data_IF_594594210896
#
_entry.id   IF_594594210896
#
_cell.length_a   1.000
_cell.length_b   1.000
_cell.length_c   1.000
_cell.angle_alpha   90.00
_cell.angle_beta   90.00
_cell.angle_gamma   90.00
#
_symmetry.space_group_name_H-M   'P 1'
#
loop_
_entity.id
_entity.type
_entity.pdbx_description
1 polymer ?
#
# COMPACT_ATOMS: atom_id res chain seq x y z
N UNK A 1 -11.99 28.06 2.54
CA UNK A 1 -12.27 26.69 2.39
C UNK A 1 -11.10 26.23 1.23
N UNK A 2 -11.09 26.65 0.92
CA UNK A 2 -9.79 26.15 -0.49
C UNK A 2 -8.04 25.73 -0.05
N UNK A 3 -7.89 26.46 0.81
CA UNK A 3 -6.56 25.83 1.16
C UNK A 3 -6.15 24.72 1.55
N UNK A 4 -7.20 23.64 2.33
CA UNK A 4 -7.03 22.79 3.16
C UNK A 4 -6.72 21.85 2.00
N UNK A 5 -7.86 21.87 0.80
CA UNK A 5 -7.77 20.63 -0.23
C UNK A 5 -6.59 20.85 -1.12
N UNK A 6 -6.20 22.18 -1.28
CA UNK A 6 -5.07 22.60 -2.17
C UNK A 6 -3.44 22.12 -1.58
N UNK A 7 -3.23 22.03 -0.29
CA UNK A 7 -2.29 21.55 0.94
C UNK A 7 -2.30 20.00 0.50
N UNK A 8 -3.47 19.49 0.38
CA UNK A 8 -3.41 17.53 0.42
C UNK A 8 -3.71 17.25 -1.06
N UNK A 9 -4.12 17.99 -1.73
CA UNK A 9 -3.73 17.73 -3.51
C UNK A 9 -2.48 18.12 -3.87
N UNK A 10 -1.93 18.97 -3.34
CA UNK A 10 0.08 19.05 -3.41
C UNK A 10 1.01 18.32 -2.95
N UNK A 11 0.10 17.65 -1.87
CA UNK A 11 0.80 16.45 -0.74
C UNK A 11 0.23 15.01 -1.51
N UNK A 12 -0.75 15.39 -1.84
CA UNK A 12 -0.47 13.98 -2.50
C UNK A 12 0.07 13.78 -4.34
N UNK A 13 0.53 14.78 -4.80
CA UNK A 13 0.71 14.31 -5.94
C UNK A 13 2.50 14.79 -5.80
N UNK A 14 2.90 15.80 -4.49
CA UNK A 14 4.30 15.26 -4.48
C UNK A 14 4.64 13.72 -3.79
N UNK A 15 3.75 12.78 -3.24
CA UNK A 15 3.61 11.80 -2.74
C UNK A 15 3.65 10.80 -3.90
N UNK A 16 2.96 11.46 -4.89
CA UNK A 16 2.41 10.60 -6.53
C UNK A 16 4.06 10.65 -6.79
N UNK A 17 4.64 11.58 -6.85
CA UNK A 17 5.73 12.07 -8.28
C UNK A 17 7.24 11.79 -7.67
N UNK A 18 7.38 11.57 -6.26
CA UNK A 18 8.45 11.13 -4.97
C UNK A 18 8.28 9.32 -5.29
N UNK A 19 6.84 8.86 -5.53
CA UNK A 19 6.61 6.86 -5.82
C UNK A 19 7.21 7.13 -7.61
N UNK A 20 7.19 7.97 -8.13
CA UNK A 20 7.63 7.66 -9.69
C UNK A 20 9.41 8.21 -9.85
N UNK A 21 10.30 8.68 -9.05
CA UNK A 21 11.00 8.99 -9.15
C UNK A 21 12.38 8.28 -7.94
N UNK A 22 11.80 7.94 -7.12
CA UNK A 22 11.75 7.15 -5.84
C UNK A 22 11.41 5.82 -5.42
N UNK A 23 11.89 4.54 -5.16
CA UNK A 23 11.61 3.59 -5.08
C UNK A 23 10.59 3.81 -3.71
N UNK A 24 9.17 3.32 -3.75
CA UNK A 24 8.33 3.08 -2.81
C UNK A 24 8.43 1.93 -2.18
N UNK A 25 7.92 1.69 -0.82
CA UNK A 25 7.86 0.13 0.17
C UNK A 25 6.98 0.54 1.34
N UNK A 26 6.01 0.11 1.17
CA UNK A 26 5.44 -0.31 2.03
C UNK A 26 5.26 -1.95 2.84
N UNK A 27 5.53 -2.22 3.85
CA UNK A 27 5.10 -3.04 4.70
C UNK A 27 3.24 -3.52 4.87
N UNK A 28 3.10 -4.42 4.89
CA UNK A 28 1.73 -5.22 4.53
C UNK A 28 1.65 -5.84 6.44
N UNK A 29 0.96 -5.41 7.01
CA UNK A 29 0.58 -5.91 8.30
C UNK A 29 -0.88 -6.21 8.86
N UNK A 30 -0.95 -7.52 9.03
CA UNK A 30 -2.20 -7.77 9.14
C UNK A 30 -1.90 -8.65 10.91
N UNK A 31 -2.78 -8.04 11.61
CA UNK A 31 -3.12 -8.81 13.68
C UNK A 31 -1.35 -8.62 14.02
N UNK A 32 -1.43 -7.57 13.84
CA UNK A 32 0.13 -6.85 14.41
C UNK A 32 1.28 -7.57 13.95
N UNK A 33 1.27 -8.30 12.96
CA UNK A 33 2.11 -9.11 12.19
C UNK A 33 2.43 -8.55 11.01
N UNK A 34 3.51 -8.37 10.04
CA UNK A 34 4.23 -8.21 9.12
C UNK A 34 3.71 -9.20 7.98
N UNK A 35 3.34 -9.50 7.22
CA UNK A 35 2.91 -10.33 5.91
C UNK A 35 3.16 -10.38 5.01
N UNK A 36 3.96 -9.46 4.82
CA UNK A 36 4.52 -8.99 2.87
C UNK A 36 4.79 -7.29 2.82
N UNK A 37 4.98 -7.22 1.47
CA UNK A 37 5.45 -6.13 1.30
C UNK A 37 4.55 -5.23 0.05
N UNK A 38 4.72 -4.04 -0.58
CA UNK A 38 4.26 -3.34 -1.07
C UNK A 38 5.10 -2.47 -1.88
N UNK A 39 5.75 -3.02 -3.60
CA UNK A 39 6.57 -1.77 -3.70
C UNK A 39 6.30 -1.29 -5.13
N UNK A 40 5.95 0.03 -4.86
CA UNK A 40 6.14 0.46 -6.39
C UNK A 40 7.50 1.15 -7.12
N UNK A 41 7.67 0.76 -8.24
CA UNK A 41 9.10 1.19 -8.93
C UNK A 41 9.16 1.37 -10.27
N UNK A 42 9.49 2.25 -10.87
CA UNK A 42 9.47 2.77 -12.32
C UNK A 42 7.97 2.46 -12.83
N UNK A 43 7.18 3.45 -11.65
CA UNK A 43 5.51 2.84 -11.90
C UNK A 43 4.81 1.52 -11.96
N UNK A 44 5.59 0.50 -11.40
CA UNK A 44 5.50 -0.70 -11.66
C UNK A 44 5.20 -0.83 -10.20
N UNK A 45 4.06 -1.32 -9.69
CA UNK A 45 3.19 -2.06 -8.26
C UNK A 45 3.54 -3.12 -8.45
N UNK A 46 4.06 -3.62 -7.50
CA UNK A 46 4.23 -5.22 -6.98
C UNK A 46 3.43 -5.78 -5.45
N UNK A 47 3.47 -6.79 -5.59
CA UNK A 47 2.75 -7.20 -3.88
C UNK A 47 3.26 -8.22 -3.81
N UNK A 48 3.59 -8.69 -2.57
CA UNK A 48 4.58 -9.82 -2.48
C UNK A 48 4.10 -10.18 -0.50
N UNK A 49 4.22 -11.73 -0.87
CA UNK A 49 4.09 -12.14 0.63
C UNK A 49 4.97 -12.82 1.49
N UNK A 50 5.29 -12.97 2.58
CA UNK A 50 5.88 -13.33 3.24
C UNK A 50 5.59 -14.81 3.40
N UNK A 51 6.54 -16.03 3.96
CA UNK A 51 6.10 -17.63 3.98
C UNK A 51 4.72 -17.97 4.99
N UNK A 52 5.05 -17.04 5.89
CA UNK A 52 3.96 -17.13 7.17
C UNK A 52 2.41 -16.53 6.69
N UNK A 53 2.44 -15.78 5.62
CA UNK A 53 1.13 -14.70 5.19
C UNK A 53 -0.43 -15.63 5.15
N UNK A 54 -1.10 -15.44 5.51
CA UNK A 54 -2.55 -16.13 5.42
C UNK A 54 -3.00 -16.29 4.40
N UNK A 55 -3.28 -17.83 4.22
CA UNK A 55 -3.48 -17.85 2.59
C UNK A 55 -4.98 -17.31 1.53
N UNK A 56 -5.36 -16.76 2.78
CA UNK A 56 -6.35 -15.40 1.88
C UNK A 56 -5.89 -14.36 1.59
N UNK A 57 -4.43 -13.95 1.92
CA UNK A 57 -3.79 -12.43 1.37
C UNK A 57 -3.22 -13.42 0.07
N UNK A 58 -2.48 -14.68 0.37
CA UNK A 58 -1.66 -15.34 -0.87
C UNK A 58 -2.28 -15.20 -2.06
N UNK A 59 -3.42 -15.49 -1.84
CA UNK A 59 -4.46 -16.30 -3.36
C UNK A 59 -5.32 -14.60 -4.19
N UNK A 60 -4.77 -13.60 -3.35
CA UNK A 60 -4.84 -12.00 -3.63
C UNK A 60 -4.32 -11.89 -5.27
N UNK A 61 -5.14 -11.93 -6.19
CA UNK A 61 -5.19 -11.53 -7.91
C UNK A 61 -5.88 -10.68 -8.15
N UNK A 62 -5.90 -9.26 -6.98
CA UNK A 62 -6.74 -8.00 -7.22
C UNK A 62 -5.77 -7.03 -8.21
N UNK A 63 -6.53 -6.18 -8.57
CA UNK A 63 -5.61 -5.12 -8.55
C UNK A 63 -4.81 -4.46 -7.76
N UNK A 64 -3.55 -3.61 -8.26
CA UNK A 64 -2.52 -3.20 -7.08
C UNK A 64 -2.13 -1.78 -8.48
N UNK A 65 -2.97 -0.96 -7.51
CA UNK A 65 -2.12 0.31 -8.62
C UNK A 65 -2.11 1.48 -7.72
N UNK A 66 -1.26 1.75 -6.89
CA UNK A 66 -0.87 3.44 -6.56
C UNK A 66 -2.14 3.86 -5.34
N UNK A 67 -3.68 3.27 -5.05
CA UNK A 67 -4.56 3.31 -4.08
C UNK A 67 -4.13 2.34 -2.82
N UNK A 68 -2.91 2.97 -1.91
CA UNK A 68 -2.90 2.17 -1.25
C UNK A 68 -3.55 2.15 -0.18
N UNK A 69 -4.71 2.76 -0.01
CA UNK A 69 -6.04 2.60 0.90
C UNK A 69 -6.94 2.12 0.50
N UNK A 70 -7.63 1.90 -0.55
CA UNK A 70 -7.89 0.95 -1.28
C UNK A 70 -8.16 -0.37 -0.77
N UNK A 71 -6.53 -0.57 -1.47
CA UNK A 71 -5.55 -1.83 -1.16
C UNK A 71 -5.56 -2.79 0.33
N UNK A 72 -5.55 -1.47 0.92
CA UNK A 72 -5.94 -2.12 2.71
C UNK A 72 -7.24 -2.37 2.97
N UNK A 73 -7.92 -1.66 1.99
CA UNK A 73 -9.72 -2.14 2.40
C UNK A 73 -10.02 -3.44 2.31
N UNK A 74 -9.63 -3.76 1.00
CA UNK A 74 -9.67 -5.14 0.24
C UNK A 74 -9.03 -6.42 0.65
N UNK A 75 -7.99 -5.79 1.28
CA UNK A 75 -7.30 -7.32 2.28
C UNK A 75 -7.84 -7.25 3.32
N UNK A 76 -8.48 -6.40 3.85
CA UNK A 76 -8.86 -5.95 5.05
C UNK A 76 -10.54 -6.97 5.45
N UNK A 77 -11.31 -6.54 4.34
CA UNK A 77 -12.23 -7.69 3.85
C UNK A 77 -12.14 -8.82 3.43
N UNK A 78 -11.28 -9.13 2.88
CA UNK A 78 -10.62 -10.46 2.43
C UNK A 78 -10.17 -11.40 3.66
N UNK A 79 -9.43 -10.66 4.31
CA UNK A 79 -9.14 -11.49 5.85
C UNK A 79 -10.18 -11.65 6.77
N UNK A 80 -10.65 -10.51 7.30
CA UNK A 80 -11.49 -10.83 8.06
C UNK A 80 -10.50 -10.10 9.48
N UNK A 81 -9.60 -9.25 9.33
CA UNK A 81 -8.44 -8.44 9.95
C UNK A 81 -8.31 -7.41 9.92
N UNK A 82 -7.90 -6.30 10.11
CA UNK A 82 -7.58 -5.02 10.10
C UNK A 82 -6.01 -5.22 9.26
N UNK A 83 -6.12 -4.69 7.88
CA UNK A 83 -4.54 -4.68 7.17
C UNK A 83 -4.13 -3.63 7.46
N UNK A 84 -3.12 -3.34 7.58
CA UNK A 84 -2.15 -1.55 7.30
C UNK A 84 -1.17 -2.16 6.32
N UNK A 85 -1.13 -0.84 5.16
CA UNK A 85 0.21 -0.85 4.88
C UNK A 85 1.11 0.98 5.13
N UNK A 86 2.31 0.64 5.98
CA UNK A 86 3.12 1.41 6.34
C UNK A 86 3.86 1.80 5.38
N UNK A 87 4.22 3.16 4.78
CA UNK A 87 5.01 3.33 4.04
C UNK A 87 6.59 3.40 5.18
N UNK A 88 7.57 2.66 4.45
CA UNK A 88 9.31 3.08 4.75
C UNK A 88 9.79 4.02 4.06
N UNK A 89 10.37 4.73 5.05
CA UNK A 89 11.26 6.19 4.86
C UNK A 89 12.41 5.11 3.87
N UNK A 90 12.90 5.99 2.48
CA UNK A 90 13.86 5.55 1.61
C UNK A 90 15.11 6.20 1.77
#
# INVERSE_FOLDING_TARGET
MLSLASTLVARAARLFQAAYEEPALWTVSADGQIVGSLVCEAGIWRLSWFKDAPPRLVSYAGRVDGDVEALAIVLTERLGVPVRLESLPV
#
